data_IF_481034945698
#
_entry.id   IF_481034945698
#
_cell.length_a   1.000
_cell.length_b   1.000
_cell.length_c   1.000
_cell.angle_alpha   90.00
_cell.angle_beta   90.00
_cell.angle_gamma   90.00
#
_symmetry.space_group_name_H-M   'P 1'
#
loop_
_entity.id
_entity.type
_entity.pdbx_description
1 polymer ?
#
# COMPACT_ATOMS: atom_id res chain seq x y z
N UNK A 1 4.58 -13.61 -2.77
CA UNK A 1 3.72 -13.82 -1.47
C UNK A 1 2.33 -14.09 -1.93
N UNK A 2 1.82 -14.81 -0.70
CA UNK A 2 0.12 -15.09 -1.53
C UNK A 2 -0.79 -13.36 -1.03
N UNK A 3 -1.76 -13.51 -1.34
CA UNK A 3 -2.48 -12.04 -1.02
C UNK A 3 -2.57 -12.07 0.99
N UNK A 4 -2.64 -13.44 1.13
CA UNK A 4 -2.80 -13.00 2.89
C UNK A 4 -1.84 -12.70 3.26
N UNK A 5 -0.53 -13.18 3.17
CA UNK A 5 0.27 -12.93 3.10
C UNK A 5 0.88 -11.45 3.46
N UNK A 6 0.27 -10.38 2.13
CA UNK A 6 0.12 -9.43 1.57
C UNK A 6 -0.52 -8.68 2.42
N UNK A 7 -2.12 -8.57 2.84
CA UNK A 7 -2.77 -8.33 4.28
C UNK A 7 -2.26 -8.55 5.50
N UNK A 8 -1.06 -9.20 5.90
CA UNK A 8 -0.82 -9.35 6.68
C UNK A 8 0.19 -8.51 7.23
N UNK A 9 1.00 -8.34 5.81
CA UNK A 9 1.90 -7.54 5.93
C UNK A 9 1.38 -5.83 5.56
N UNK A 10 0.50 -5.69 5.25
CA UNK A 10 -0.49 -4.63 5.08
C UNK A 10 -0.67 -4.19 6.76
N UNK A 11 -1.40 -4.74 7.58
CA UNK A 11 -2.22 -4.70 8.83
C UNK A 11 -0.26 -4.18 9.46
N UNK A 12 0.63 -5.07 8.83
CA UNK A 12 1.82 -4.52 10.35
C UNK A 12 2.14 -3.09 9.72
N UNK A 13 2.41 -2.59 8.72
CA UNK A 13 2.72 -1.62 8.04
C UNK A 13 1.65 -0.66 8.71
N UNK A 14 -0.08 -0.48 8.73
CA UNK A 14 -0.55 0.17 9.24
C UNK A 14 -0.56 0.71 10.85
N UNK A 15 -0.39 -0.54 11.48
CA UNK A 15 -0.29 -0.07 12.95
C UNK A 15 1.20 -0.16 13.38
N UNK A 16 1.98 0.54 12.54
CA UNK A 16 3.33 0.91 13.00
C UNK A 16 4.21 -0.70 13.54
N UNK A 17 3.89 -1.56 13.30
CA UNK A 17 4.34 -2.54 14.24
C UNK A 17 5.60 -3.18 14.11
N UNK A 18 6.60 -2.76 14.95
CA UNK A 18 7.93 -2.75 15.07
C UNK A 18 8.88 -1.56 14.77
N UNK A 19 10.00 -1.90 14.56
CA UNK A 19 11.01 -0.56 14.52
C UNK A 19 10.71 -0.27 13.15
N UNK A 20 11.13 1.37 13.09
CA UNK A 20 11.06 1.91 11.93
C UNK A 20 11.98 1.05 10.60
N UNK A 21 13.23 0.74 10.99
CA UNK A 21 13.29 -0.36 10.46
C UNK A 21 12.94 -1.46 9.64
N UNK A 22 11.94 -2.38 10.59
CA UNK A 22 11.40 -3.11 10.50
C UNK A 22 10.11 -2.81 9.30
N UNK A 23 9.39 -1.59 9.61
CA UNK A 23 8.54 -1.32 9.31
C UNK A 23 8.82 -1.11 7.61
N UNK A 24 9.80 0.01 7.06
CA UNK A 24 10.73 0.04 6.17
C UNK A 24 10.38 -1.16 5.27
N UNK A 25 11.25 -2.26 6.03
CA UNK A 25 11.64 -3.47 5.00
C UNK A 25 9.82 -3.93 4.75
N UNK A 26 9.25 -3.92 5.72
CA UNK A 26 7.60 -4.73 5.33
C UNK A 26 7.10 -3.42 4.03
N UNK A 27 7.51 -2.39 4.04
CA UNK A 27 7.36 -1.29 3.30
C UNK A 27 7.65 -1.73 1.71
N UNK A 28 9.11 -2.19 1.80
CA UNK A 28 9.97 -2.23 0.76
C UNK A 28 9.31 -4.00 0.17
N UNK A 29 9.17 -5.12 1.08
CA UNK A 29 8.58 -6.21 1.05
C UNK A 29 7.41 -6.31 0.48
N UNK A 30 6.73 -5.70 0.65
CA UNK A 30 5.67 -5.09 -0.11
C UNK A 30 5.12 -4.83 -1.72
N UNK A 31 6.02 -3.79 -1.46
CA UNK A 31 6.11 -3.01 -3.36
C UNK A 31 6.83 -3.85 -3.89
N UNK A 32 7.82 -4.84 -3.47
CA UNK A 32 8.45 -6.02 -4.48
C UNK A 32 7.55 -6.96 -4.76
N UNK A 33 6.73 -7.63 -3.98
CA UNK A 33 5.54 -8.41 -4.01
C UNK A 33 3.99 -7.92 -4.70
N UNK A 34 3.73 -6.74 -5.16
CA UNK A 34 2.75 -6.25 -6.03
C UNK A 34 3.03 -5.46 -7.32
N UNK A 35 2.54 -5.71 -8.46
CA UNK A 35 2.69 -5.41 -10.15
C UNK A 35 2.73 -3.84 -9.58
N UNK A 36 1.70 -2.63 -8.60
CA UNK A 36 2.06 -1.17 -8.26
C UNK A 36 3.02 -0.95 -8.21
N UNK A 37 3.73 0.07 -8.30
CA UNK A 37 5.19 0.83 -8.28
C UNK A 37 5.32 1.18 -7.27
N UNK A 38 4.32 1.75 -6.52
CA UNK A 38 4.08 2.76 -5.00
C UNK A 38 3.04 2.08 -4.56
N UNK A 39 2.67 0.25 -4.23
CA UNK A 39 1.74 -0.55 -3.58
C UNK A 39 1.42 0.03 -2.74
N UNK A 40 2.63 -0.05 -1.48
CA UNK A 40 2.79 -0.05 0.03
C UNK A 40 1.92 1.83 -0.04
N UNK A 41 2.34 2.84 -0.90
CA UNK A 41 2.26 4.01 -0.44
C UNK A 41 0.27 4.20 -0.57
N UNK A 42 -0.07 2.98 -0.92
CA UNK A 42 -1.73 3.16 -0.78
C UNK A 42 -2.44 2.88 0.39
N UNK A 43 -1.71 2.37 1.21
CA UNK A 43 -1.90 2.87 2.87
C UNK A 43 -2.46 3.85 3.39
N UNK A 44 -2.17 4.54 2.54
CA UNK A 44 -1.74 6.15 3.20
C UNK A 44 -2.20 7.40 2.47
N UNK A 45 -1.87 6.76 0.88
CA UNK A 45 -2.47 7.87 0.19
C UNK A 45 -3.18 7.58 -1.10
N UNK A 46 -4.11 7.95 -1.70
CA UNK A 46 -4.85 7.57 -2.80
C UNK A 46 -4.18 7.82 -4.12
N UNK A 47 -4.48 6.33 -5.06
CA UNK A 47 -3.59 6.82 -6.21
C UNK A 47 -3.88 7.90 -6.60
N UNK A 48 -2.46 8.69 -7.04
CA UNK A 48 -3.04 9.83 -7.70
C UNK A 48 -2.85 11.14 -6.73
N UNK A 49 -2.80 10.71 -5.76
CA UNK A 49 -3.19 12.34 -4.35
C UNK A 49 -2.22 13.04 -4.88
N UNK A 50 -2.92 14.51 -4.92
CA UNK A 50 -2.11 15.40 -4.91
C UNK A 50 -2.66 16.88 -3.83
N UNK A 51 -1.23 17.55 -3.04
CA UNK A 51 -1.51 17.54 -1.34
C UNK A 51 -2.08 18.88 -2.40
N UNK A 52 -2.29 19.38 -3.09
CA UNK A 52 -3.30 21.13 -3.50
C UNK A 52 -4.29 20.96 -3.89
N UNK A 53 -4.77 19.73 -4.08
CA UNK A 53 -5.92 19.67 -4.64
C UNK A 53 -7.31 18.57 -3.81
N UNK A 54 -6.30 17.40 -3.59
CA UNK A 54 -7.31 16.52 -2.41
C UNK A 54 -7.12 16.63 -1.13
N UNK A 55 -8.48 16.06 -0.40
CA UNK A 55 -8.74 15.82 0.58
C UNK A 55 -8.65 14.30 1.65
N UNK A 56 -7.37 14.42 2.42
CA UNK A 56 -6.68 12.58 3.10
C UNK A 56 -8.05 12.77 3.97
N UNK A 57 -8.70 13.56 4.49
CA UNK A 57 -9.52 13.22 5.81
C UNK A 57 -10.71 12.44 5.54
N UNK A 58 -11.00 11.94 4.16
CA UNK A 58 -11.78 10.94 3.80
C UNK A 58 -11.15 9.34 3.45
N UNK A 59 -9.63 9.70 3.01
CA UNK A 59 -9.43 8.31 2.46
C UNK A 59 -8.81 7.61 3.90
N UNK A 60 -9.60 6.64 3.91
CA UNK A 60 -9.36 5.53 5.19
C UNK A 60 -9.79 3.83 4.31
N UNK A 61 -8.92 3.71 3.53
CA UNK A 61 -8.72 2.62 3.02
C UNK A 61 -8.46 0.91 4.12
N UNK A 62 -9.62 -0.11 3.79
CA UNK A 62 -8.93 -1.16 4.40
C UNK A 62 -7.97 -2.14 3.92
N UNK A 63 -7.20 -2.42 4.52
CA UNK A 63 -5.69 -3.05 4.04
C UNK A 63 -5.57 -3.61 2.94
N UNK A 64 -7.03 -5.18 3.02
CA UNK A 64 -7.64 -5.53 2.12
C UNK A 64 -7.78 -5.06 0.25
N UNK A 65 -8.70 -3.58 0.52
CA UNK A 65 -8.58 -3.09 -0.82
C UNK A 65 -7.35 -2.76 -1.04
N UNK A 66 -6.48 -2.08 -0.56
CA UNK A 66 -5.47 -1.63 -0.62
C UNK A 66 -4.33 -2.68 -1.62
N UNK A 67 -4.07 -3.74 -1.05
CA UNK A 67 -3.73 -5.08 -1.32
C UNK A 67 -4.51 -5.22 -2.50
N UNK A 68 -5.39 -4.98 -2.85
CA UNK A 68 -6.29 -5.89 -4.15
C UNK A 68 -6.02 -4.31 -5.11
N UNK A 69 -6.13 -3.15 -4.67
CA UNK A 69 -5.71 -2.50 -5.63
C UNK A 69 -4.20 -2.40 -6.19
N UNK A 70 -3.39 -3.00 -5.50
CA UNK A 70 -1.83 -2.85 -5.68
C UNK A 70 -1.85 -4.20 -6.41
N UNK A 71 -2.71 -5.51 -6.67
CA UNK A 71 -2.17 -6.41 -7.07
C UNK A 71 -3.30 -6.37 -8.57
N UNK A 72 -4.39 -5.26 -8.84
CA UNK A 72 -5.16 -5.52 -9.77
C UNK A 72 -4.59 -4.17 -10.71
N UNK A 73 -3.13 -3.82 -10.12
CA UNK A 73 -2.83 -2.47 -10.86
C UNK A 73 -2.02 -3.01 -12.25
N UNK A 74 -2.49 -2.86 -13.25
CA UNK A 74 -2.03 -2.74 -14.73
C UNK A 74 -1.41 -1.75 -15.15
N UNK A 75 -0.53 -1.28 -15.35
CA UNK A 75 0.47 -0.53 -16.10
C UNK A 75 -0.10 -0.28 -17.05
N UNK A 76 -0.88 0.71 -17.71
CA UNK A 76 -1.54 1.94 -18.52
C UNK A 76 -0.81 1.29 -19.85
N UNK A 77 -0.60 -0.06 -20.85
CA UNK A 77 0.31 0.02 -21.98
C UNK A 77 0.19 1.67 -22.45
N UNK A 78 1.08 2.21 -22.96
CA UNK A 78 1.55 3.48 -23.55
C UNK A 78 1.59 3.44 -24.39
#
# INVERSE_FOLDING_TARGET
MTKEELIELGYKIVNAEGTEEQIDEYYELFSKNVPHPNGANLFFYPENYNARTDDLSKYNPSVEEVVELALSYKAKEV
#
